data_IF_965217133393
#
_entry.id   IF_965217133393
#
_cell.length_a   1.000
_cell.length_b   1.000
_cell.length_c   1.000
_cell.angle_alpha   90.00
_cell.angle_beta   90.00
_cell.angle_gamma   90.00
#
_symmetry.space_group_name_H-M   'P 1'
#
loop_
_entity.id
_entity.type
_entity.pdbx_description
1 polymer ?
#
# COMPACT_ATOMS: atom_id res chain seq x y z
N UNK A 1 24.99 12.45 -15.41
CA UNK A 1 24.86 12.26 -14.43
C UNK A 1 24.24 10.53 -14.18
N UNK A 2 25.54 9.56 -13.46
CA UNK A 2 24.84 8.53 -13.32
C UNK A 2 23.97 8.27 -12.17
N UNK A 3 22.50 7.74 -12.69
CA UNK A 3 21.54 6.90 -11.62
C UNK A 3 21.50 6.12 -10.69
N UNK A 4 21.99 6.23 -9.52
CA UNK A 4 21.99 5.41 -8.69
C UNK A 4 20.92 4.63 -8.07
N UNK A 5 19.97 5.04 -8.39
CA UNK A 5 18.53 4.27 -7.68
C UNK A 5 18.48 2.90 -8.07
N UNK A 6 18.50 2.04 -8.98
CA UNK A 6 18.46 1.09 -9.22
C UNK A 6 19.54 0.10 -8.03
N UNK A 7 20.87 0.36 -8.03
CA UNK A 7 21.88 0.07 -6.97
C UNK A 7 21.06 0.11 -5.54
N UNK A 8 21.10 1.19 -5.40
CA UNK A 8 19.84 1.50 -4.06
C UNK A 8 18.60 1.05 -4.04
N UNK A 9 17.76 0.32 -4.48
CA UNK A 9 16.83 -0.16 -4.68
C UNK A 9 17.15 -1.81 -4.32
N UNK A 10 18.24 -2.44 -5.24
CA UNK A 10 19.12 -3.71 -4.83
C UNK A 10 19.60 -3.49 -3.42
N UNK A 11 20.19 -2.39 -2.78
CA UNK A 11 20.46 -2.24 -1.33
C UNK A 11 19.36 -3.24 -0.47
N UNK A 12 18.03 -2.28 -0.39
CA UNK A 12 17.07 -2.15 0.10
C UNK A 12 16.48 -3.06 -0.31
N UNK A 13 16.07 -4.37 -1.21
CA UNK A 13 16.27 -5.82 -1.64
C UNK A 13 16.79 -6.55 -0.58
N UNK A 14 18.42 -6.49 -0.54
CA UNK A 14 19.19 -7.42 -0.37
C UNK A 14 18.99 -7.29 1.49
N UNK A 15 18.35 -6.18 2.11
CA UNK A 15 18.80 -6.08 3.59
C UNK A 15 17.44 -6.47 3.82
N UNK A 16 16.13 -6.22 3.45
CA UNK A 16 14.79 -6.68 3.36
C UNK A 16 13.87 -7.30 3.02
N UNK A 17 14.47 -8.38 1.63
CA UNK A 17 14.09 -9.43 1.30
C UNK A 17 13.29 -10.40 2.53
N UNK A 18 14.04 -10.62 3.03
CA UNK A 18 13.40 -11.98 4.21
C UNK A 18 11.99 -11.20 5.04
N UNK A 19 11.59 -10.07 5.18
CA UNK A 19 10.57 -9.28 6.38
C UNK A 19 9.77 -9.61 5.15
N UNK A 20 10.07 -8.48 3.75
CA UNK A 20 9.25 -9.12 2.61
C UNK A 20 8.47 -10.37 2.25
N UNK A 21 9.52 -11.37 2.07
CA UNK A 21 9.03 -12.60 1.71
C UNK A 21 7.80 -13.12 2.70
N UNK A 22 8.25 -13.02 4.40
CA UNK A 22 7.61 -13.71 5.32
C UNK A 22 6.24 -12.97 5.14
N UNK A 23 6.10 -11.32 4.85
CA UNK A 23 4.92 -10.93 4.99
C UNK A 23 4.00 -11.24 3.87
N UNK A 24 4.54 -11.37 2.76
CA UNK A 24 3.60 -12.31 1.31
C UNK A 24 3.41 -13.10 1.58
N UNK A 25 4.42 -14.36 1.80
CA UNK A 25 4.24 -15.71 1.59
C UNK A 25 3.47 -16.49 2.73
N UNK A 26 3.82 -16.20 4.20
CA UNK A 26 3.17 -16.63 5.33
C UNK A 26 2.00 -17.02 5.37
N UNK A 27 1.13 -15.31 5.22
CA UNK A 27 -0.14 -15.72 5.23
C UNK A 27 -1.16 -16.41 4.24
N UNK A 28 -0.67 -16.63 3.35
CA UNK A 28 -1.72 -17.34 2.37
C UNK A 28 -1.18 -18.59 2.06
N UNK A 29 -0.34 -19.18 2.16
CA UNK A 29 0.65 -20.23 2.82
C UNK A 29 0.28 -21.06 4.52
N UNK A 30 -0.15 -19.68 4.94
CA UNK A 30 -0.88 -20.64 6.20
C UNK A 30 -2.29 -20.97 6.39
N UNK A 31 -2.58 -19.97 5.76
CA UNK A 31 -3.95 -20.22 5.02
C UNK A 31 -4.36 -21.30 4.32
N UNK A 32 -3.75 -21.72 3.41
CA UNK A 32 -3.89 -22.97 2.54
C UNK A 32 -3.79 -23.87 3.18
N UNK A 33 -2.46 -24.05 4.42
CA UNK A 33 -2.20 -25.14 5.33
C UNK A 33 -3.52 -25.51 6.47
N UNK A 34 -4.64 -24.35 6.98
CA UNK A 34 -5.37 -24.35 7.66
C UNK A 34 -6.83 -24.67 6.59
N UNK A 35 -6.96 -24.49 5.82
CA UNK A 35 -8.03 -24.59 4.45
C UNK A 35 -8.84 -26.00 5.10
N UNK A 36 -8.36 -26.79 4.75
CA UNK A 36 -8.69 -28.51 4.87
C UNK A 36 -9.33 -28.99 5.97
N UNK A 37 -9.26 -28.26 7.35
CA UNK A 37 -9.40 -28.47 8.27
C UNK A 37 -10.84 -27.10 8.83
N UNK A 38 -10.79 -26.42 7.72
CA UNK A 38 -11.96 -25.41 8.02
C UNK A 38 -13.21 -25.83 8.05
N UNK A 39 -14.49 -25.12 8.54
CA UNK A 39 -15.80 -25.49 8.66
C UNK A 39 -16.13 -24.32 7.68
N UNK A 40 -16.77 -24.44 6.69
CA UNK A 40 -17.51 -22.99 5.80
C UNK A 40 -19.28 -22.96 6.09
N UNK A 41 -19.41 -22.33 6.95
CA UNK A 41 -21.01 -21.95 7.00
C UNK A 41 -21.69 -21.48 6.03
N UNK A 42 -22.81 -21.27 5.57
CA UNK A 42 -23.09 -20.66 4.14
C UNK A 42 -22.80 -20.89 2.91
N UNK A 43 -23.80 -20.79 2.11
CA UNK A 43 -23.15 -20.69 0.61
C UNK A 43 -23.66 -19.27 -0.13
N UNK A 44 -22.49 -18.16 -0.30
CA UNK A 44 -22.41 -17.01 -0.58
C UNK A 44 -23.45 -17.33 -1.83
N UNK A 45 -24.65 -16.29 -2.21
CA UNK A 45 -25.49 -15.72 -3.43
C UNK A 45 -24.44 -15.50 -4.14
N UNK A 46 -24.60 -15.85 -5.63
CA UNK A 46 -23.67 -15.18 -7.03
C UNK A 46 -23.24 -16.73 -7.68
N UNK A 47 -22.75 -16.37 -8.97
CA UNK A 47 -22.72 -16.98 -9.81
C UNK A 47 -21.55 -17.61 -8.98
N UNK A 48 -20.57 -18.83 -9.23
CA UNK A 48 -19.56 -19.49 -8.67
C UNK A 48 -18.06 -19.19 -9.47
N UNK A 49 -18.41 -18.43 -10.66
CA UNK A 49 -17.02 -17.49 -11.27
C UNK A 49 -17.16 -16.18 -10.55
N UNK A 50 -18.26 -15.57 -10.26
CA UNK A 50 -17.92 -14.08 -9.22
C UNK A 50 -17.34 -14.44 -8.10
N UNK A 51 -17.64 -15.75 -7.30
CA UNK A 51 -17.10 -15.70 -6.40
C UNK A 51 -15.79 -16.44 -6.09
N UNK A 52 -15.42 -16.81 -7.17
CA UNK A 52 -13.98 -17.43 -7.76
C UNK A 52 -13.01 -16.17 -7.61
N UNK A 53 -13.52 -15.17 -8.59
CA UNK A 53 -13.07 -13.61 -8.70
C UNK A 53 -13.20 -12.78 -7.17
N UNK A 54 -13.77 -13.01 -6.57
CA UNK A 54 -13.83 -12.54 -5.38
C UNK A 54 -13.13 -12.87 -4.27
N UNK A 55 -12.80 -13.90 -4.39
CA UNK A 55 -11.53 -14.94 -3.76
C UNK A 55 -10.78 -14.12 -3.99
N UNK A 56 -10.04 -14.37 -5.18
CA UNK A 56 -8.83 -14.01 -5.98
C UNK A 56 -8.94 -12.58 -5.55
N UNK A 57 -9.11 -11.49 -5.70
CA UNK A 57 -9.34 -10.04 -5.54
C UNK A 57 -9.13 -9.96 -3.91
N UNK A 58 -9.92 -10.25 -3.57
CA UNK A 58 -9.68 -10.38 -1.39
C UNK A 58 -8.31 -11.15 -1.33
N UNK A 59 -7.66 -11.71 -1.85
CA UNK A 59 -6.56 -12.58 -1.59
C UNK A 59 -5.05 -11.58 -1.34
N UNK A 60 -5.43 -10.75 -3.05
CA UNK A 60 -4.84 -9.66 -3.75
C UNK A 60 -4.31 -8.49 -2.80
N UNK A 61 -5.99 -8.32 -2.09
CA UNK A 61 -5.91 -7.27 -0.98
C UNK A 61 -5.52 -7.03 0.25
N UNK A 62 -5.67 -8.59 0.17
CA UNK A 62 -4.88 -8.62 1.79
C UNK A 62 -3.53 -8.76 2.19
N UNK A 63 -2.84 -9.46 1.33
CA UNK A 63 -1.69 -9.25 1.19
C UNK A 63 -0.70 -8.50 0.83
N UNK A 64 -1.76 -7.33 -0.54
CA UNK A 64 -1.47 -5.92 -0.37
C UNK A 64 -1.28 -5.54 1.42
N UNK A 65 -2.40 -5.30 1.79
CA UNK A 65 -2.67 -4.27 3.13
C UNK A 65 -1.81 -4.78 3.95
N UNK A 66 -1.31 -6.16 3.84
CA UNK A 66 -0.06 -6.39 5.18
C UNK A 66 1.05 -6.06 4.80
N UNK A 67 1.39 -6.28 3.76
CA UNK A 67 2.69 -5.39 3.40
C UNK A 67 2.78 -4.22 2.85
N UNK A 68 1.88 -3.52 3.01
CA UNK A 68 1.94 -1.90 3.03
C UNK A 68 1.63 -1.64 4.71
N UNK A 69 1.46 -2.10 5.60
CA UNK A 69 0.98 -2.05 6.74
C UNK A 69 2.74 -2.28 7.40
N UNK A 70 3.30 -3.17 6.91
CA UNK A 70 4.70 -3.69 7.29
C UNK A 70 5.88 -2.52 7.32
N UNK A 71 5.44 -2.30 6.00
CA UNK A 71 6.72 -1.40 5.36
C UNK A 71 6.40 0.02 6.17
N UNK A 72 4.84 0.73 6.29
CA UNK A 72 4.70 1.70 7.04
C UNK A 72 4.95 1.70 8.01
N UNK A 73 4.62 0.72 8.56
CA UNK A 73 5.52 0.77 10.45
C UNK A 73 6.74 0.98 10.39
N UNK A 74 8.06 0.14 9.52
CA UNK A 74 9.05 0.30 8.88
C UNK A 74 10.02 1.41 8.54
N UNK A 75 9.10 2.26 7.65
CA UNK A 75 9.86 3.04 6.71
C UNK A 75 10.23 4.49 7.98
N UNK A 76 9.50 4.91 8.83
CA UNK A 76 9.90 6.36 9.86
C UNK A 76 11.00 5.61 10.83
N UNK A 77 11.42 4.24 10.98
CA UNK A 77 12.85 3.77 11.27
C UNK A 77 14.20 4.31 10.68
N UNK A 78 13.13 3.65 9.10
CA UNK A 78 14.58 3.38 8.42
C UNK A 78 15.01 4.79 7.82
N UNK A 79 14.84 5.87 8.49
CA UNK A 79 15.30 7.27 8.39
C UNK A 79 16.35 7.78 9.87
N UNK A 80 16.50 6.57 10.55
CA UNK A 80 17.66 6.48 11.61
C UNK A 80 18.48 5.40 11.15
N UNK A 81 18.32 4.68 10.60
CA UNK A 81 19.16 3.40 10.01
C UNK A 81 20.81 3.49 9.87
N UNK A 82 20.75 4.98 9.26
CA UNK A 82 22.51 5.30 8.60
C UNK A 82 23.24 6.26 9.91
N UNK A 83 22.25 6.36 10.94
CA UNK A 83 22.90 6.70 12.33
C UNK A 83 23.42 5.76 12.94
N UNK A 84 22.77 4.12 12.89
CA UNK A 84 23.19 3.09 13.68
C UNK A 84 24.13 2.45 13.07
N UNK A 85 24.46 2.50 11.38
CA UNK A 85 25.21 1.27 10.75
C UNK A 85 26.27 1.75 10.59
N UNK A 86 27.45 1.49 10.65
CA UNK A 86 28.86 1.83 10.35
C UNK A 86 29.01 1.85 8.93
N UNK A 87 28.40 1.14 8.22
CA UNK A 87 28.49 0.31 6.95
C UNK A 87 28.39 1.70 5.99
N UNK A 88 27.67 2.88 7.08
CA UNK A 88 27.06 4.47 6.13
C UNK A 88 28.78 5.14 5.95
N UNK A 89 29.34 4.56 6.29
CA UNK A 89 30.81 5.32 6.20
C UNK A 89 30.93 5.03 4.68
N UNK A 90 30.86 3.93 4.36
CA UNK A 90 31.44 3.29 3.23
C UNK A 90 29.91 4.24 1.93
N UNK A 91 28.91 3.77 2.41
CA UNK A 91 27.58 4.37 1.59
C UNK A 91 27.58 5.33 1.25
N UNK A 92 27.94 6.53 1.82
CA UNK A 92 28.28 8.44 2.18
C UNK A 92 29.78 8.22 1.14
N UNK A 93 30.65 7.37 1.05
CA UNK A 93 31.64 7.26 -0.08
C UNK A 93 31.80 7.50 -1.18
N UNK A 94 30.54 6.38 -1.42
CA UNK A 94 29.51 6.02 -3.17
C UNK A 94 29.22 7.28 -3.44
N UNK A 95 29.49 7.28 -5.10
CA UNK A 95 28.69 8.58 -5.62
C UNK A 95 27.20 8.29 -5.26
N UNK A 96 26.42 9.19 -4.88
CA UNK A 96 25.09 9.07 -4.25
C UNK A 96 24.91 10.09 -3.73
N UNK A 97 23.54 10.54 -3.97
CA UNK A 97 22.89 11.76 -3.62
C UNK A 97 21.91 11.54 -2.26
N UNK A 98 21.87 12.52 -0.78
CA UNK A 98 21.44 11.47 0.24
C UNK A 98 19.72 11.20 -0.37
N UNK A 99 19.31 12.47 -1.54
CA UNK A 99 17.79 12.38 -1.55
C UNK A 99 17.69 11.33 -2.78
N UNK A 100 18.34 10.57 -3.56
CA UNK A 100 18.52 9.47 -4.21
C UNK A 100 18.39 7.96 -3.17
N UNK A 101 19.12 8.12 -2.24
CA UNK A 101 18.85 7.65 -1.41
C UNK A 101 17.43 6.97 -0.40
N UNK A 102 17.49 8.56 0.13
CA UNK A 102 15.96 8.62 0.12
C UNK A 102 14.39 7.83 -0.38
N UNK A 103 14.56 8.77 -1.56
CA UNK A 103 13.36 8.14 -2.74
C UNK A 103 13.28 6.98 -3.31
N UNK A 104 14.64 5.92 -2.93
CA UNK A 104 15.11 4.56 -3.01
C UNK A 104 14.69 4.01 -2.07
N UNK A 105 14.56 4.46 -0.84
CA UNK A 105 13.92 3.53 0.48
C UNK A 105 12.40 3.63 0.32
N UNK A 106 12.00 5.10 0.41
CA UNK A 106 10.50 4.82 -0.12
C UNK A 106 9.65 4.29 -1.03
N UNK A 107 10.64 4.47 -2.32
CA UNK A 107 10.07 3.72 -3.29
C UNK A 107 10.03 1.46 -3.33
N UNK A 108 11.01 1.62 -2.53
CA UNK A 108 11.05 0.19 -1.91
C UNK A 108 10.10 -0.52 -1.35
N UNK A 109 9.68 0.84 -0.10
CA UNK A 109 8.78 0.07 0.93
C UNK A 109 7.41 0.89 0.82
N UNK A 110 7.09 1.72 0.27
CA UNK A 110 6.02 2.64 0.21
C UNK A 110 5.36 1.72 -1.22
N UNK A 111 6.03 1.35 -2.23
CA UNK A 111 5.76 1.45 -3.33
C UNK A 111 5.80 -0.62 -3.76
N UNK A 112 7.11 -0.94 -3.98
CA UNK A 112 7.39 -2.02 -4.32
C UNK A 112 7.37 -3.23 -3.49
N UNK A 113 7.06 -3.30 -2.31
CA UNK A 113 6.87 -4.61 -1.55
C UNK A 113 5.23 -4.49 -1.06
N UNK A 114 4.49 -3.47 -1.38
CA UNK A 114 3.39 -3.62 -1.62
C UNK A 114 2.99 -4.58 -2.78
N UNK A 115 3.49 -3.49 -4.29
CA UNK A 115 2.98 -4.40 -5.36
C UNK A 115 3.24 -5.99 -5.79
N UNK A 116 4.24 -6.40 -4.27
CA UNK A 116 5.08 -7.30 -4.44
C UNK A 116 3.90 -8.33 -3.80
N UNK A 117 3.52 -7.91 -2.97
CA UNK A 117 2.81 -8.41 -1.58
C UNK A 117 1.18 -8.61 -2.55
N UNK A 118 0.68 -7.61 -3.43
CA UNK A 118 -0.40 -7.63 -4.33
C UNK A 118 -0.22 -9.04 -5.06
N UNK A 119 0.55 -9.29 -6.00
CA UNK A 119 1.14 -10.26 -6.94
C UNK A 119 1.14 -11.31 -6.38
N UNK A 120 1.29 -11.27 -5.14
CA UNK A 120 1.46 -12.82 -4.39
C UNK A 120 0.53 -13.31 -3.94
N UNK A 121 -0.83 -12.20 -3.58
CA UNK A 121 -2.01 -12.49 -2.83
C UNK A 121 -2.70 -12.97 -3.97
N UNK A 122 -2.92 -12.42 -5.65
CA UNK A 122 -3.22 -12.17 -6.95
C UNK A 122 -3.08 -14.21 -7.24
N UNK A 123 -1.31 -14.28 -7.04
CA UNK A 123 -1.09 -15.88 -7.44
C UNK A 123 -1.75 -16.61 -6.64
N UNK A 124 -1.84 -16.74 -5.02
CA UNK A 124 -2.44 -17.39 -3.96
C UNK A 124 -3.68 -17.36 -4.10
N UNK A 125 -4.24 -16.42 -4.76
CA UNK A 125 -6.10 -16.42 -4.48
C UNK A 125 -6.82 -17.73 -5.81
N UNK A 126 -5.64 -18.38 -6.73
CA UNK A 126 -6.57 -19.26 -7.26
C UNK A 126 -6.69 -20.20 -6.74
N UNK A 127 -5.29 -21.33 -6.30
CA UNK A 127 -5.12 -22.29 -5.55
C UNK A 127 -6.19 -22.21 -4.67
N UNK A 128 -6.61 -21.07 -3.61
CA UNK A 128 -7.20 -20.69 -2.58
C UNK A 128 -9.19 -20.89 -3.13
N UNK A 129 -9.12 -19.98 -3.76
CA UNK A 129 -10.40 -19.72 -4.85
C UNK A 129 -11.20 -21.10 -4.69
N UNK A 130 -9.92 -22.11 -5.62
CA UNK A 130 -10.04 -23.70 -5.93
C UNK A 130 -10.05 -24.56 -5.27
N UNK A 131 -9.88 -24.21 -3.35
CA UNK A 131 -10.06 -24.96 -3.05
C UNK A 131 -11.18 -24.70 -1.80
N UNK A 132 -11.34 -23.85 -1.55
CA UNK A 132 -12.97 -23.31 -1.25
C UNK A 132 -13.72 -23.72 -1.76
N UNK A 133 -13.63 -23.63 -3.34
CA UNK A 133 -14.95 -23.77 -3.78
C UNK A 133 -15.25 -25.34 -4.25
N UNK A 134 -14.07 -26.28 -4.15
CA UNK A 134 -14.14 -27.42 -4.15
C UNK A 134 -15.11 -27.81 -2.99
N UNK A 135 -14.41 -27.04 -1.41
CA UNK A 135 -15.27 -27.64 -0.01
C UNK A 135 -16.56 -27.46 -0.15
N UNK A 136 -16.95 -26.07 -0.95
CA UNK A 136 -18.55 -25.75 -0.66
C UNK A 136 -19.41 -26.13 -1.26
N UNK A 137 -18.74 -26.34 -2.80
CA UNK A 137 -19.71 -26.71 -3.46
C UNK A 137 -19.70 -27.72 -4.32
N UNK A 138 -18.38 -28.47 -4.38
CA UNK A 138 -17.93 -29.79 -4.48
C UNK A 138 -17.05 -29.52 -5.82
N UNK A 139 -15.98 -30.86 -5.91
CA UNK A 139 -15.39 -30.46 -7.21
C UNK A 139 -15.75 -31.05 -8.29
N UNK A 140 -16.50 -31.51 -8.72
CA UNK A 140 -16.73 -31.37 -10.06
C UNK A 140 -17.42 -29.75 -10.54
N UNK A 141 -18.31 -29.21 -10.04
CA UNK A 141 -18.62 -27.93 -10.10
C UNK A 141 -17.64 -27.16 -10.46
N UNK A 142 -16.55 -27.31 -9.34
CA UNK A 142 -15.25 -26.64 -9.32
C UNK A 142 -14.90 -25.90 -10.18
N UNK A 143 -14.34 -27.69 -10.99
CA UNK A 143 -13.50 -28.17 -12.59
C UNK A 143 -14.40 -27.66 -13.82
N UNK A 144 -15.69 -27.53 -13.51
CA UNK A 144 -16.52 -26.87 -14.62
C UNK A 144 -16.20 -25.86 -14.93
N UNK A 145 -15.64 -25.15 -13.75
CA UNK A 145 -15.63 -23.50 -14.01
C UNK A 145 -14.83 -23.22 -15.03
N UNK A 146 -15.33 -21.81 -15.94
CA UNK A 146 -13.99 -21.47 -16.77
C UNK A 146 -13.02 -20.12 -16.32
N UNK A 147 -12.34 -20.71 -15.26
CA UNK A 147 -11.13 -20.54 -14.83
C UNK A 147 -10.37 -19.44 -15.50
N UNK A 148 -10.56 -19.65 -17.11
CA UNK A 148 -9.60 -18.56 -18.00
C UNK A 148 -10.67 -17.28 -17.78
N UNK A 149 -12.23 -17.57 -17.71
CA UNK A 149 -13.04 -16.01 -17.46
C UNK A 149 -12.50 -15.33 -16.49
N UNK A 150 -12.47 -16.02 -15.33
CA UNK A 150 -12.11 -15.16 -14.23
C UNK A 150 -10.98 -14.58 -14.02
N UNK A 151 -9.84 -15.07 -14.30
CA UNK A 151 -8.62 -14.63 -14.65
C UNK A 151 -8.77 -13.57 -16.11
N UNK A 152 -9.30 -13.64 -16.92
CA UNK A 152 -9.79 -12.36 -17.62
C UNK A 152 -10.38 -10.96 -16.91
N UNK A 153 -11.30 -11.79 -16.17
CA UNK A 153 -12.29 -10.47 -15.63
C UNK A 153 -11.00 -10.22 -14.47
N UNK A 154 -10.27 -10.78 -13.87
CA UNK A 154 -9.90 -10.32 -12.36
C UNK A 154 -8.81 -9.36 -13.20
N UNK A 155 -8.06 -9.36 -14.02
CA UNK A 155 -7.49 -8.62 -15.12
C UNK A 155 -7.09 -7.29 -14.74
N UNK A 156 -8.27 -6.68 -15.35
CA UNK A 156 -9.02 -5.15 -15.23
C UNK A 156 -8.79 -4.56 -13.67
N UNK A 157 -9.86 -5.31 -12.60
CA UNK A 157 -9.34 -5.03 -11.31
C UNK A 157 -7.84 -4.94 -10.79
N UNK A 158 -6.60 -5.86 -10.97
CA UNK A 158 -5.74 -6.07 -10.65
C UNK A 158 -4.68 -5.09 -11.15
N UNK A 159 -5.19 -4.64 -12.28
CA UNK A 159 -4.07 -2.86 -13.27
C UNK A 159 -4.54 -2.22 -12.65
N UNK A 160 -6.10 -2.06 -12.09
CA UNK A 160 -6.44 -0.22 -11.66
C UNK A 160 -6.03 -0.65 -10.26
N UNK A 161 -6.12 -1.87 -9.24
CA UNK A 161 -5.05 -1.68 -7.96
C UNK A 161 -3.96 -1.58 -8.11
N UNK A 162 -3.28 -2.05 -9.05
CA UNK A 162 -1.25 -1.57 -9.07
C UNK A 162 -1.23 -0.13 -9.49
N UNK A 163 -2.09 0.37 -10.27
CA UNK A 163 -1.90 1.98 -10.97
C UNK A 163 -2.55 2.90 -9.59
N UNK A 164 -3.63 2.47 -8.85
CA UNK A 164 -4.11 2.81 -7.22
C UNK A 164 -2.82 3.09 -6.48
N UNK A 165 -2.10 1.63 -6.38
CA UNK A 165 -0.74 1.90 -5.59
C UNK A 165 0.15 3.08 -5.72
N UNK A 166 0.10 3.86 -6.65
CA UNK A 166 0.49 4.90 -7.47
C UNK A 166 0.25 6.28 -6.71
N UNK A 167 -1.48 6.23 -6.55
CA UNK A 167 -2.16 7.13 -6.26
C UNK A 167 -1.86 7.15 -4.85
N UNK A 168 -2.16 5.92 -4.01
CA UNK A 168 -2.06 5.99 -2.72
C UNK A 168 -0.63 6.17 -2.15
N UNK A 169 0.28 5.72 -2.87
CA UNK A 169 1.26 6.61 -2.79
C UNK A 169 1.64 8.00 -2.65
N UNK A 170 1.16 8.58 -3.16
CA UNK A 170 1.65 9.87 -3.90
C UNK A 170 0.95 10.64 -2.67
N UNK A 171 -0.48 9.75 -2.14
CA UNK A 171 -1.16 10.59 -1.40
C UNK A 171 -0.75 10.37 0.37
N UNK A 172 -0.27 9.33 0.07
CA UNK A 172 0.43 9.26 1.59
C UNK A 172 2.09 9.26 1.80
N UNK A 173 2.38 10.44 0.72
CA UNK A 173 4.18 10.79 0.92
C UNK A 173 4.12 11.81 2.64
N UNK A 174 2.84 12.83 2.22
CA UNK A 174 2.82 13.92 3.63
C UNK A 174 3.21 13.11 4.61
N UNK A 175 2.51 12.12 5.14
CA UNK A 175 2.16 11.28 6.58
C UNK A 175 4.14 10.78 6.31
N UNK A 176 4.27 9.72 5.38
CA UNK A 176 5.49 8.92 5.25
C UNK A 176 7.00 9.92 5.59
N UNK A 177 6.94 10.81 4.61
CA UNK A 177 8.14 12.22 5.09
C UNK A 177 7.77 12.82 6.46
N UNK A 178 6.65 13.45 6.71
CA UNK A 178 6.65 14.11 8.00
C UNK A 178 6.82 12.83 9.31
N UNK A 179 6.69 11.42 8.83
CA UNK A 179 7.41 10.49 10.26
C UNK A 179 8.40 10.55 10.07
N UNK A 180 9.13 10.12 8.66
CA UNK A 180 10.95 9.75 8.39
C UNK A 180 11.69 11.06 9.12
N UNK A 181 11.08 12.46 8.91
CA UNK A 181 11.70 13.37 9.53
C UNK A 181 11.43 13.75 10.82
N UNK A 182 10.70 13.95 11.43
CA UNK A 182 10.32 13.17 13.14
C UNK A 182 11.44 12.25 14.16
N UNK A 183 11.35 11.02 13.02
CA UNK A 183 12.21 9.95 13.44
C UNK A 183 13.30 10.37 13.52
N UNK A 184 14.07 11.02 12.30
CA UNK A 184 15.59 11.31 11.80
C UNK A 184 16.21 12.38 12.84
N UNK A 185 14.50 13.53 13.71
CA UNK A 185 15.29 14.78 14.03
C UNK A 185 15.52 14.54 15.66
N UNK A 186 14.01 13.60 16.07
CA UNK A 186 14.22 13.34 17.69
C UNK A 186 13.58 12.05 18.08
N UNK A 187 14.37 11.07 17.17
CA UNK A 187 14.71 9.72 17.11
C UNK A 187 14.11 8.86 17.64
N UNK A 188 13.85 8.34 18.83
CA UNK A 188 12.86 6.53 19.70
C UNK A 188 11.53 7.35 19.87
N UNK A 189 11.47 9.11 20.06
CA UNK A 189 10.56 9.77 20.41
C UNK A 189 9.63 10.34 18.93
N UNK A 190 10.33 10.53 18.14
CA UNK A 190 9.96 11.36 16.90
C UNK A 190 8.24 10.76 16.64
N UNK A 191 8.10 9.31 16.09
CA UNK A 191 7.19 8.91 15.47
C UNK A 191 6.19 8.96 16.95
N UNK A 192 6.40 8.81 17.95
CA UNK A 192 5.45 9.33 19.15
C UNK A 192 4.82 10.53 19.13
N UNK A 193 5.82 11.60 18.95
CA UNK A 193 5.76 13.17 19.24
C UNK A 193 4.81 13.61 17.92
N UNK A 194 4.61 12.64 16.66
CA UNK A 194 4.66 13.47 15.46
C UNK A 194 3.03 13.02 15.53
N UNK A 195 2.73 11.78 15.48
CA UNK A 195 1.41 11.17 15.87
C UNK A 195 0.64 12.13 17.19
N UNK A 196 0.74 11.98 18.20
CA UNK A 196 0.38 12.14 19.22
C UNK A 196 0.33 13.35 19.68
N UNK A 197 1.02 14.22 19.91
CA UNK A 197 1.58 15.70 19.50
C UNK A 197 0.82 16.08 18.58
N UNK A 198 0.83 15.72 17.04
CA UNK A 198 -0.25 16.43 15.96
C UNK A 198 -1.47 16.07 16.35
N UNK A 199 -2.18 14.82 16.66
CA UNK A 199 -3.16 14.98 17.11
C UNK A 199 -3.62 15.69 18.21
N UNK A 200 -3.01 16.18 19.29
CA UNK A 200 -3.32 16.71 20.47
C UNK A 200 -3.31 17.89 20.12
N UNK A 201 -2.31 18.24 18.85
CA UNK A 201 -2.57 19.99 18.56
C UNK A 201 -3.80 20.07 17.92
N UNK A 202 -4.16 19.36 16.77
CA UNK A 202 -5.12 19.34 16.68
C UNK A 202 -6.45 19.36 16.94
N UNK A 203 -6.51 18.70 17.87
CA UNK A 203 -7.95 18.04 19.37
C UNK A 203 -8.38 19.43 19.98
N UNK A 204 -7.18 20.05 20.53
CA UNK A 204 -6.69 21.64 20.50
C UNK A 204 -7.22 22.71 20.06
N UNK A 205 -6.76 22.71 19.40
CA UNK A 205 -7.52 23.82 17.81
C UNK A 205 -8.64 23.50 17.81
N UNK A 206 -9.45 22.39 17.62
CA UNK A 206 -10.96 22.43 17.21
C UNK A 206 -11.44 22.25 18.24
N UNK A 207 -11.27 21.92 19.70
CA UNK A 207 -12.09 22.22 20.93
C UNK A 207 -11.84 22.90 21.59
N UNK A 208 -11.15 23.68 21.93
CA UNK A 208 -10.35 24.98 22.61
C UNK A 208 -10.65 26.02 21.69
N UNK A 209 -10.12 26.59 20.63
CA UNK A 209 -9.92 27.64 20.17
C UNK A 209 -11.08 27.45 18.41
N UNK A 210 -11.74 26.77 18.51
CA UNK A 210 -12.56 26.31 17.03
C UNK A 210 -12.42 26.60 15.84
N UNK A 211 -11.02 26.37 16.01
CA UNK A 211 -10.56 26.29 14.50
C UNK A 211 -10.39 25.03 14.12
N UNK A 212 -11.24 24.79 12.89
CA UNK A 212 -11.44 23.66 12.25
C UNK A 212 -10.72 23.08 11.40
N UNK A 213 -10.19 23.87 10.33
CA UNK A 213 -9.23 24.24 9.19
C UNK A 213 -8.37 22.54 9.27
N UNK A 214 -7.71 22.73 10.32
CA UNK A 214 -6.62 20.93 10.53
C UNK A 214 -7.51 19.95 10.46
N UNK A 215 -8.33 19.69 11.43
CA UNK A 215 -9.63 18.60 10.82
C UNK A 215 -9.75 18.27 10.46
N UNK A 216 -10.37 19.31 8.92
CA UNK A 216 -11.01 19.27 8.17
C UNK A 216 -10.35 18.91 7.01
N UNK A 217 -8.75 19.53 7.13
CA UNK A 217 -7.91 19.05 6.00
C UNK A 217 -7.38 17.44 6.36
N UNK A 218 -7.20 17.04 7.54
CA UNK A 218 -6.82 15.60 7.98
C UNK A 218 -8.20 14.29 7.16
N UNK A 219 -9.07 15.02 7.72
CA UNK A 219 -10.48 13.97 7.08
C UNK A 219 -10.52 13.94 5.26
N UNK A 220 -10.52 15.46 4.54
CA UNK A 220 -9.44 15.27 3.05
C UNK A 220 -8.80 14.71 3.09
N UNK A 221 -7.84 14.45 3.16
CA UNK A 221 -6.32 13.68 3.23
C UNK A 221 -7.19 12.17 3.04
N UNK A 222 -7.55 11.31 4.73
CA UNK A 222 -8.02 10.57 4.66
C UNK A 222 -9.23 9.74 3.79
N UNK A 223 -10.00 10.92 2.84
CA UNK A 223 -10.88 10.38 2.00
C UNK A 223 -10.17 10.46 0.52
N UNK A 224 -9.69 11.03 0.36
CA UNK A 224 -8.57 10.67 -0.76
C UNK A 224 -7.87 9.35 -0.52
N UNK A 225 -7.08 9.47 0.40
CA UNK A 225 -6.26 7.97 0.64
C UNK A 225 -7.27 6.59 0.59
N UNK A 226 -8.44 7.19 0.32
CA UNK A 226 -9.46 5.64 0.72
C UNK A 226 -9.93 5.36 -0.87
N UNK A 227 -10.35 6.62 -1.39
CA UNK A 227 -10.62 6.51 -3.22
C UNK A 227 -9.50 6.18 -3.81
N UNK A 228 -7.81 6.28 -3.69
CA UNK A 228 -6.89 6.21 -4.60
C UNK A 228 -6.94 4.46 -5.15
N UNK A 229 -7.03 3.78 -4.31
CA UNK A 229 -7.20 2.56 -4.70
C UNK A 229 -8.87 1.89 -5.41
N UNK A 230 -9.75 2.74 -5.31
CA UNK A 230 -11.17 2.18 -5.82
C UNK A 230 -11.90 3.61 -5.27
N UNK A 231 -12.13 4.45 -6.08
CA UNK A 231 -12.98 5.46 -5.66
C UNK A 231 -14.20 4.93 -5.79
N UNK A 232 -15.17 3.90 -6.05
CA UNK A 232 -16.73 3.58 -5.88
C UNK A 232 -16.79 2.14 -5.75
N UNK A 233 -16.91 1.69 -4.63
CA UNK A 233 -16.94 0.38 -4.07
C UNK A 233 -18.17 -0.06 -4.28
N UNK A 234 -19.24 0.60 -4.14
CA UNK A 234 -20.22 0.13 -4.71
C UNK A 234 -20.84 -0.33 -6.07
N UNK A 235 -20.08 0.78 -6.63
CA UNK A 235 -20.20 0.86 -8.21
C UNK A 235 -19.50 -0.53 -8.54
N UNK A 236 -18.44 -0.56 -8.17
CA UNK A 236 -17.88 -1.69 -8.20
C UNK A 236 -18.82 -3.02 -8.33
N UNK A 237 -19.03 -3.59 -6.94
CA UNK A 237 -20.39 -4.73 -6.83
C UNK A 237 -21.62 -4.50 -7.60
N UNK A 238 -22.11 -3.37 -7.68
CA UNK A 238 -23.26 -3.34 -9.14
C UNK A 238 -22.70 -3.86 -9.78
N UNK A 239 -21.35 -3.58 -10.98
CA UNK A 239 -20.77 -3.52 -12.44
C UNK A 239 -20.54 -4.79 -12.57
N UNK A 240 -19.58 -5.55 -11.18
CA UNK A 240 -19.46 -7.07 -11.64
C UNK A 240 -20.72 -7.86 -11.43
N UNK A 241 -21.73 -7.59 -10.80
CA UNK A 241 -23.55 -8.14 -10.43
C UNK A 241 -24.24 -8.19 -12.03
N UNK A 242 -24.05 -6.97 -12.70
CA UNK A 242 -24.61 -6.82 -13.90
C UNK A 242 -23.97 -7.35 -15.08
N UNK A 243 -22.70 -7.74 -14.82
CA UNK A 243 -21.87 -7.92 -16.23
C UNK A 243 -21.54 -6.64 -17.06
N UNK A 244 -21.50 -5.53 -16.45
CA UNK A 244 -21.19 -4.65 -17.37
C UNK A 244 -19.62 -4.47 -17.55
N UNK A 245 -19.35 -4.18 -18.48
CA UNK A 245 -17.81 -4.17 -18.99
C UNK A 245 -17.10 -3.45 -17.58
N UNK A 246 -16.48 -4.54 -17.09
CA UNK A 246 -15.60 -4.28 -16.14
C UNK A 246 -14.25 -3.46 -16.46
N UNK A 247 -13.57 -3.80 -17.39
CA UNK A 247 -12.14 -2.59 -18.02
C UNK A 247 -12.93 -1.11 -18.38
N UNK A 248 -14.03 -0.95 -18.84
CA UNK A 248 -14.46 0.51 -19.00
C UNK A 248 -14.66 0.90 -17.36
N UNK A 249 -15.54 0.36 -16.89
CA UNK A 249 -15.94 1.41 -15.73
C UNK A 249 -14.63 0.82 -14.38
N UNK A 250 -13.84 0.32 -14.61
CA UNK A 250 -12.00 0.33 -13.94
C UNK A 250 -11.21 1.78 -14.14
N UNK A 251 -11.23 1.94 -15.88
CA UNK A 251 -10.72 3.12 -16.61
C UNK A 251 -11.63 4.65 -16.33
N UNK A 252 -12.86 4.31 -15.73
CA UNK A 252 -13.78 5.64 -15.35
C UNK A 252 -13.30 5.91 -13.87
N UNK A 253 -13.24 4.99 -13.32
CA UNK A 253 -12.56 4.92 -11.86
C UNK A 253 -11.51 5.32 -11.88
N UNK A 254 -11.04 5.32 -12.37
CA UNK A 254 -9.36 5.57 -12.12
C UNK A 254 -9.26 7.16 -12.85
N UNK A 255 -9.86 7.41 -13.73
CA UNK A 255 -9.94 8.65 -14.57
C UNK A 255 -10.21 9.84 -13.03
N UNK A 256 -11.70 9.42 -12.44
CA UNK A 256 -12.16 10.24 -10.89
C UNK A 256 -10.94 10.14 -9.87
N UNK A 257 -10.71 8.72 -9.83
CA UNK A 257 -9.18 9.23 -8.63
C UNK A 257 -8.06 9.47 -9.05
N UNK A 258 -7.75 9.85 -10.17
CA UNK A 258 -7.00 10.74 -10.97
C UNK A 258 -6.92 12.20 -11.02
N UNK A 259 -8.45 12.45 -11.22
CA UNK A 259 -8.72 13.91 -11.25
C UNK A 259 -8.83 14.57 -9.48
N UNK A 260 -8.91 14.02 -8.61
CA UNK A 260 -8.30 14.20 -7.24
C UNK A 260 -6.89 14.90 -7.35
N UNK A 261 -5.86 14.72 -8.21
CA UNK A 261 -4.49 15.05 -7.82
C UNK A 261 -4.42 16.27 -8.60
N UNK A 262 -5.39 17.11 -9.10
CA UNK A 262 -5.40 18.23 -9.11
C UNK A 262 -6.08 19.17 -8.50
N UNK A 263 -6.44 18.77 -7.71
CA UNK A 263 -7.17 20.01 -6.22
C UNK A 263 -6.03 20.63 -5.32
N UNK A 264 -6.04 21.40 -4.93
CA UNK A 264 -5.64 22.60 -4.32
C UNK A 264 -5.24 21.63 -2.82
N UNK A 265 -6.14 20.84 -2.16
CA UNK A 265 -5.59 20.07 -1.07
C UNK A 265 -4.56 19.21 -1.56
N UNK A 266 -4.35 18.46 -2.72
CA UNK A 266 -2.98 17.71 -3.00
C UNK A 266 -1.78 18.63 -3.30
N UNK A 267 -1.97 19.71 -3.51
CA UNK A 267 -0.66 20.57 -3.77
C UNK A 267 -0.44 21.17 -2.44
N UNK A 268 -1.53 20.94 -1.34
CA UNK A 268 -1.09 22.24 0.18
C UNK A 268 -0.36 20.52 0.63
N UNK A 269 -0.79 19.43 0.66
CA UNK A 269 -0.14 17.70 1.17
C UNK A 269 1.35 17.52 0.11
N UNK A 270 1.29 17.80 -0.99
CA UNK A 270 2.26 17.63 -1.64
C UNK A 270 3.62 18.88 -1.24
N UNK A 271 3.57 19.82 -0.74
CA UNK A 271 4.54 21.17 -0.21
C UNK A 271 4.62 20.35 1.67
N UNK A 272 3.81 19.66 1.91
CA UNK A 272 4.22 19.14 3.65
C UNK A 272 4.88 18.04 3.20
N UNK A 273 4.79 17.17 2.38
CA UNK A 273 5.77 16.21 1.83
C UNK A 273 7.23 16.53 1.72
N UNK A 274 7.04 17.48 0.78
CA UNK A 274 8.30 18.02 -0.23
C UNK A 274 9.35 18.70 0.71
N UNK A 275 8.51 18.95 1.98
CA UNK A 275 9.23 19.92 3.13
C UNK A 275 9.63 18.87 4.38
N UNK A 276 8.74 17.70 4.56
CA UNK A 276 9.13 16.67 5.26
C UNK A 276 10.82 15.86 4.51
N UNK A 277 10.63 15.58 2.88
CA UNK A 277 11.59 15.26 2.81
C UNK A 277 12.84 15.98 2.48
N UNK A 278 12.91 17.11 2.32
CA UNK A 278 13.90 18.61 2.52
C UNK A 278 14.68 18.08 3.54
N UNK A 279 13.55 17.52 4.92
CA UNK A 279 14.36 17.65 6.16
C UNK A 279 14.94 16.52 6.37
N UNK A 280 14.50 15.41 5.97
CA UNK A 280 15.14 14.24 6.17
C UNK A 280 16.49 14.18 5.37
N UNK A 281 16.43 14.69 3.82
CA UNK A 281 17.69 14.83 3.10
C UNK A 281 18.66 15.54 4.00
N UNK A 282 18.42 16.63 4.76
CA UNK A 282 19.25 17.55 5.05
C UNK A 282 19.58 17.15 6.91
N UNK A 283 19.09 16.01 6.99
CA UNK A 283 19.63 15.62 8.34
C UNK A 283 20.75 14.06 7.50
N UNK A 284 20.17 13.54 7.10
CA UNK A 284 21.10 12.88 6.11
C UNK A 284 22.25 13.41 5.83
N UNK A 285 22.46 14.57 4.90
CA UNK A 285 23.00 15.28 4.62
C UNK A 285 24.23 15.50 5.87
N UNK A 286 23.97 15.78 7.22
CA UNK A 286 24.57 15.99 8.48
C UNK A 286 25.33 14.95 9.08
N UNK A 287 25.44 13.28 8.10
CA UNK A 287 26.06 12.20 8.89
C UNK A 287 25.25 11.44 10.21
N UNK A 288 23.78 12.04 9.54
CA UNK A 288 23.25 11.08 10.66
C UNK A 288 22.45 11.45 12.09
#
# INVERSE_FOLDING_TARGET
MNNHIPTLLLREWMQHKRGWLIAAFAPPLLFLAVLPFSHMDGRPDGTLELIALAILVICSCAIYGIALLVALFQLPGLARRDAQDRSIEFWLSLPGRPSESVASTVLAHAWLAPVGGAVVGAAFGLPIALLMLGRMFGWADTMALHWGEVVVAALPLLLRGLVGTVLLTLWLLPLIFVLMAASAWLKRLGVPVALVGGGVAVAVMHKVYGIDWPLVALLDLNEHINHSLLYDGHGLVSALRSGLDIGGYMLQDLGRSAAELMSLSFVGWMAVAAAGFALVVAKRARGG
#
